data_IF_438992282636
#
_entry.id   IF_438992282636
#
_cell.length_a   1.000
_cell.length_b   1.000
_cell.length_c   1.000
_cell.angle_alpha   90.00
_cell.angle_beta   90.00
_cell.angle_gamma   90.00
#
_symmetry.space_group_name_H-M   'P 1'
#
loop_
_entity.id
_entity.type
_entity.pdbx_description
1 polymer ?
#
# COMPACT_ATOMS: atom_id res chain seq x y z
N UNK A 1 3.79 -23.35 2.50
CA UNK A 1 2.66 -23.08 2.69
C UNK A 1 2.16 -21.60 3.08
N UNK A 2 3.09 -20.63 2.52
CA UNK A 2 3.14 -19.20 2.81
C UNK A 2 2.51 -18.11 1.46
N UNK A 3 2.24 -18.66 0.70
CA UNK A 3 1.39 -17.89 -0.52
C UNK A 3 -0.17 -17.91 0.54
N UNK A 4 -0.63 -19.00 0.45
CA UNK A 4 -1.79 -18.92 1.19
C UNK A 4 -2.49 -17.56 2.26
N UNK A 5 -1.75 -17.56 3.04
CA UNK A 5 -2.04 -16.97 4.02
C UNK A 5 -1.43 -15.17 3.49
N UNK A 6 -0.69 -15.00 2.92
CA UNK A 6 -0.84 -13.29 1.73
C UNK A 6 -1.94 -12.77 1.17
N UNK A 7 -2.55 -14.18 0.41
CA UNK A 7 -3.62 -14.25 -0.33
C UNK A 7 -4.81 -13.38 0.34
N UNK A 8 -5.13 -13.85 1.60
CA UNK A 8 -6.22 -13.67 2.93
C UNK A 8 -5.66 -12.11 3.02
N UNK A 9 -4.68 -11.65 3.01
CA UNK A 9 -4.49 -10.16 3.70
C UNK A 9 -4.22 -9.22 2.46
N UNK A 10 -4.61 -10.14 1.26
CA UNK A 10 -4.18 -8.92 0.50
C UNK A 10 -5.92 -8.54 -0.38
N UNK A 11 -6.41 -9.87 -0.33
CA UNK A 11 -8.05 -9.73 -0.35
C UNK A 11 -8.60 -8.97 0.99
N UNK A 12 -8.15 -8.93 1.71
CA UNK A 12 -8.67 -8.28 3.29
C UNK A 12 -8.28 -6.71 3.01
N UNK A 13 -7.55 -6.19 2.57
CA UNK A 13 -6.67 -4.68 2.27
C UNK A 13 -7.96 -4.25 1.12
N UNK A 14 -7.99 -5.23 0.00
CA UNK A 14 -8.64 -4.57 -1.52
C UNK A 14 -10.48 -5.44 -1.02
N UNK A 15 -11.00 -5.34 0.17
CA UNK A 15 -12.32 -5.30 0.75
C UNK A 15 -12.58 -4.05 1.67
N UNK A 16 -11.15 -3.44 2.06
CA UNK A 16 -11.53 -2.10 3.02
C UNK A 16 -11.06 -0.88 1.80
N UNK A 17 -10.58 -1.51 0.66
CA UNK A 17 -10.09 -0.23 -0.27
C UNK A 17 -11.55 -0.20 -1.65
N UNK A 18 -12.24 -1.44 -1.68
CA UNK A 18 -13.68 -1.22 -2.08
C UNK A 18 -14.43 -0.15 -1.54
N UNK A 19 -14.58 0.01 -0.39
CA UNK A 19 -15.15 1.11 0.53
C UNK A 19 -14.91 2.62 0.40
N UNK A 20 -13.23 2.75 -0.24
CA UNK A 20 -13.29 4.02 -0.05
C UNK A 20 -13.18 4.60 -1.69
N UNK A 21 -13.13 5.95 -1.80
CA UNK A 21 -13.19 6.96 -2.71
C UNK A 21 -11.19 7.02 -2.73
N UNK A 22 -10.54 6.60 -3.53
CA UNK A 22 -9.27 7.02 -3.26
C UNK A 22 -8.95 7.74 -5.24
N UNK A 23 -7.90 8.11 -5.08
CA UNK A 23 -8.08 9.39 -6.43
C UNK A 23 -7.54 10.56 -6.02
N UNK A 24 -6.75 11.46 -6.85
CA UNK A 24 -6.14 12.48 -6.67
C UNK A 24 -7.00 13.36 -7.65
N UNK A 25 -7.70 13.12 -7.74
CA UNK A 25 -8.89 14.26 -8.88
C UNK A 25 -9.46 15.48 -7.67
N UNK A 26 -8.50 16.63 -8.04
CA UNK A 26 -8.92 17.87 -7.91
C UNK A 26 -10.60 18.64 -8.04
N UNK A 27 -10.90 18.12 -9.43
CA UNK A 27 -12.28 18.65 -9.61
C UNK A 27 -13.14 18.13 -8.86
N UNK A 28 -13.08 16.99 -8.51
CA UNK A 28 -14.31 16.29 -7.53
C UNK A 28 -13.79 16.30 -6.35
N UNK A 29 -12.59 16.92 -5.45
CA UNK A 29 -12.57 17.28 -4.57
C UNK A 29 -11.92 15.47 -3.77
N UNK A 30 -11.51 14.83 -4.90
CA UNK A 30 -11.13 13.66 -4.14
C UNK A 30 -9.94 13.70 -3.09
N UNK A 31 -9.66 13.57 -2.21
CA UNK A 31 -8.83 13.56 -1.09
C UNK A 31 -7.63 12.42 -0.52
N UNK A 32 -8.81 10.99 -0.69
CA UNK A 32 -8.11 10.06 -0.35
C UNK A 32 -6.74 9.47 -0.82
N UNK A 33 -5.25 9.64 -0.97
CA UNK A 33 -4.40 8.84 -1.30
C UNK A 33 -3.83 7.43 -0.47
N UNK A 34 -3.61 6.87 -1.28
CA UNK A 34 -3.25 5.21 -0.29
C UNK A 34 -1.86 5.00 -1.17
N UNK A 35 -0.72 4.74 -0.36
CA UNK A 35 0.24 3.99 -0.72
C UNK A 35 0.87 2.48 0.25
N UNK A 36 1.88 1.81 -0.33
CA UNK A 36 2.04 0.40 0.22
C UNK A 36 3.23 0.67 0.14
N UNK A 37 3.47 0.27 1.50
CA UNK A 37 5.17 -0.52 1.78
C UNK A 37 4.99 -1.58 2.58
N UNK A 38 5.88 -2.66 2.00
CA UNK A 38 5.72 -4.00 2.26
C UNK A 38 7.01 -3.83 3.31
N UNK A 39 7.01 -5.01 4.79
CA UNK A 39 8.42 -4.95 5.50
C UNK A 39 8.52 -6.41 6.16
N UNK A 40 9.55 -6.86 5.81
CA UNK A 40 10.07 -8.48 6.58
C UNK A 40 11.45 -7.79 7.29
N UNK A 41 12.35 -8.30 6.81
CA UNK A 41 13.95 -8.00 7.13
C UNK A 41 13.86 -5.95 7.10
N UNK A 42 13.36 -5.85 5.84
CA UNK A 42 13.62 -4.52 5.45
C UNK A 42 12.39 -4.58 4.76
N UNK A 43 12.01 -2.69 4.50
CA UNK A 43 11.17 -2.32 4.65
C UNK A 43 10.84 -1.60 2.84
N UNK A 44 10.04 -1.75 1.77
CA UNK A 44 10.18 -1.25 0.37
C UNK A 44 9.03 -0.70 -0.06
N UNK A 45 9.04 0.28 -0.24
CA UNK A 45 7.77 0.84 -0.88
C UNK A 45 7.52 0.30 -2.25
N UNK A 46 6.40 0.01 -2.46
CA UNK A 46 6.10 -0.73 -3.59
C UNK A 46 4.90 0.58 -4.32
N UNK A 47 4.23 1.24 -3.71
CA UNK A 47 3.66 2.50 -4.53
C UNK A 47 3.39 3.64 -3.56
N UNK A 48 3.99 4.82 -3.92
CA UNK A 48 3.59 5.84 -3.57
C UNK A 48 1.70 6.32 -3.65
N UNK A 49 1.78 7.68 -2.30
CA UNK A 49 0.68 7.92 -2.69
C UNK A 49 0.05 9.15 -4.39
N UNK A 50 1.38 9.28 -4.86
CA UNK A 50 0.52 9.72 -6.19
C UNK A 50 0.42 8.61 -7.05
N UNK A 51 0.58 7.63 -6.61
CA UNK A 51 0.32 6.13 -8.06
C UNK A 51 -1.04 5.92 -8.45
N UNK A 52 -2.58 5.84 -7.58
CA UNK A 52 -3.31 5.55 -7.64
C UNK A 52 -4.38 6.70 -7.72
N UNK A 53 -4.97 6.79 -9.48
CA UNK A 53 -5.81 8.02 -9.66
C UNK A 53 -7.06 7.42 -9.67
N UNK A 54 -7.65 6.57 -9.40
CA UNK A 54 -9.18 5.55 -8.88
C UNK A 54 -8.97 4.30 -8.26
N UNK A 55 -10.56 4.68 -7.35
CA UNK A 55 -10.04 3.12 -6.69
C UNK A 55 -10.46 1.82 -7.51
N UNK A 56 -10.55 2.09 -8.83
CA UNK A 56 -11.16 0.98 -9.92
C UNK A 56 -9.73 0.32 -10.63
N UNK A 57 -8.91 1.32 -10.52
CA UNK A 57 -7.35 1.50 -11.07
C UNK A 57 -6.27 0.25 -9.60
N UNK A 58 -6.53 0.75 -8.53
CA UNK A 58 -6.17 -0.12 -7.45
C UNK A 58 -6.48 -1.42 -7.17
N UNK A 59 -8.18 -1.87 -7.15
CA UNK A 59 -8.46 -2.64 -6.94
C UNK A 59 -7.93 -4.07 -8.22
N UNK A 60 -7.50 -3.73 -9.27
CA UNK A 60 -7.44 -4.36 -10.70
C UNK A 60 -6.10 -4.41 -10.65
N UNK A 61 -4.98 -3.18 -10.13
CA UNK A 61 -3.56 -3.44 -10.90
C UNK A 61 -2.93 -3.78 -9.09
N UNK A 62 -3.32 -3.32 -8.12
CA UNK A 62 -2.59 -3.82 -6.69
C UNK A 62 -2.48 -5.19 -6.80
N UNK A 63 -0.81 -5.21 -6.48
CA UNK A 63 0.25 -6.65 -6.62
C UNK A 63 1.17 -6.32 -5.21
N UNK A 64 0.57 -7.29 -4.38
CA UNK A 64 1.66 -7.43 -3.28
C UNK A 64 1.96 -8.72 -2.90
N UNK A 65 3.22 -9.03 -3.69
CA UNK A 65 3.72 -10.27 -3.22
C UNK A 65 4.19 -10.37 -1.76
N UNK A 66 4.65 -12.10 -1.83
CA UNK A 66 5.94 -12.58 -0.05
C UNK A 66 6.88 -12.30 -0.55
N UNK A 67 7.50 -11.23 0.45
CA UNK A 67 9.45 -10.94 0.03
C UNK A 67 10.17 -12.17 0.27
N UNK A 68 9.33 -13.42 0.95
CA UNK A 68 10.76 -14.29 1.03
C UNK A 68 11.88 -14.33 2.45
N UNK A 69 12.03 -12.72 2.98
CA UNK A 69 12.94 -12.89 3.82
C UNK A 69 12.26 -12.93 5.48
N UNK A 70 12.64 -13.33 5.91
CA UNK A 70 12.27 -13.74 7.82
C UNK A 70 12.35 -12.87 8.68
N UNK A 71 11.92 -12.82 9.65
CA UNK A 71 11.60 -11.61 10.44
C UNK A 71 10.59 -10.22 10.40
N UNK A 72 10.49 -9.76 11.49
CA UNK A 72 9.58 -8.45 11.08
C UNK A 72 10.15 -7.43 12.04
N UNK A 73 10.84 -6.18 10.96
CA UNK A 73 11.44 -4.99 11.38
C UNK A 73 10.60 -4.20 11.11
N UNK A 74 9.61 -4.00 12.57
CA UNK A 74 8.59 -2.90 12.74
C UNK A 74 9.25 -1.32 12.33
N UNK A 75 10.39 -1.40 13.46
CA UNK A 75 11.28 -0.14 13.61
C UNK A 75 11.37 0.22 12.22
N UNK A 76 12.12 -0.55 11.25
CA UNK A 76 12.40 -0.34 10.13
C UNK A 76 12.05 0.34 9.51
N UNK A 77 10.39 -0.18 9.17
CA UNK A 77 8.97 0.15 8.67
C UNK A 77 8.99 1.55 9.18
N UNK A 78 8.43 1.95 10.17
CA UNK A 78 8.30 3.40 10.40
C UNK A 78 8.53 4.16 10.48
N UNK A 79 10.46 4.36 10.40
CA UNK A 79 11.44 5.29 10.09
C UNK A 79 10.91 5.39 8.58
N UNK A 80 11.19 4.62 7.68
CA UNK A 80 10.87 4.68 6.32
C UNK A 80 9.44 5.37 6.06
N UNK A 81 8.59 4.65 6.72
CA UNK A 81 7.23 5.54 6.44
C UNK A 81 7.41 7.29 6.56
N UNK A 82 8.02 7.39 7.61
CA UNK A 82 7.64 8.84 8.28
C UNK A 82 8.80 9.54 7.10
N UNK A 83 10.10 9.13 6.68
CA UNK A 83 11.09 9.76 5.65
C UNK A 83 10.43 9.83 4.35
N UNK A 84 9.60 8.69 3.85
CA UNK A 84 8.82 9.42 2.35
C UNK A 84 7.64 10.27 2.20
N UNK A 85 6.46 10.31 3.57
CA UNK A 85 5.83 11.42 3.50
C UNK A 85 6.72 13.47 3.68
N UNK A 86 7.83 13.42 3.78
CA UNK A 86 8.05 15.08 3.64
C UNK A 86 7.85 15.30 2.23
N UNK A 87 7.92 14.72 1.01
CA UNK A 87 8.03 14.84 -0.64
C UNK A 87 6.98 14.96 -1.18
N UNK A 88 5.73 14.84 -0.32
CA UNK A 88 4.28 14.75 -1.04
C UNK A 88 3.36 15.80 -0.60
N UNK A 89 3.94 16.83 0.18
CA UNK A 89 3.20 18.16 0.34
C UNK A 89 3.54 19.34 -0.43
#
# INVERSE_FOLDING_TARGET
MTTYRMGDAVAFIKGVLRKMTVGDDISHMMKTRVGFIRFASDPQLLYNLSHWKSTSQLIKDLKIEYDGSDGANIKAFVYFAFMMQPNEC
#
